data_IF_686669354256
#
_entry.id   IF_686669354256
#
_cell.length_a   1.000
_cell.length_b   1.000
_cell.length_c   1.000
_cell.angle_alpha   90.00
_cell.angle_beta   90.00
_cell.angle_gamma   90.00
#
_symmetry.space_group_name_H-M   'P 1'
#
loop_
_entity.id
_entity.type
_entity.pdbx_description
1 polymer ?
#
# COMPACT_ATOMS: atom_id res chain seq x y z
N UNK A 1 62.90 55.24 -35.19
CA UNK A 1 62.15 56.67 -35.30
C UNK A 1 60.54 56.77 -35.00
N UNK A 2 60.11 56.79 -34.03
CA UNK A 2 60.16 57.95 -32.94
C UNK A 2 58.77 57.25 -31.71
N UNK A 3 58.83 57.11 -31.15
CA UNK A 3 58.76 58.31 -29.94
C UNK A 3 57.61 58.72 -29.68
N UNK A 4 57.01 57.60 -28.45
CA UNK A 4 56.68 58.48 -26.89
C UNK A 4 55.22 59.16 -27.21
N UNK A 5 54.17 58.55 -26.27
CA UNK A 5 53.93 58.95 -25.25
C UNK A 5 53.08 58.74 -24.30
N UNK A 6 53.04 58.55 -22.45
CA UNK A 6 52.00 58.29 -22.18
C UNK A 6 50.99 59.48 -21.83
N UNK A 7 49.59 59.23 -21.62
CA UNK A 7 49.07 60.03 -20.55
C UNK A 7 47.83 59.30 -19.58
N UNK A 8 48.30 59.12 -18.28
CA UNK A 8 47.27 58.63 -17.34
C UNK A 8 45.73 59.72 -17.46
N UNK A 9 44.96 59.26 -17.11
CA UNK A 9 43.78 60.01 -15.78
C UNK A 9 42.65 58.55 -15.59
N UNK A 10 42.18 58.32 -14.64
CA UNK A 10 41.49 58.53 -13.51
C UNK A 10 40.42 58.69 -13.79
N UNK A 11 39.59 57.40 -12.97
CA UNK A 11 38.34 57.68 -12.37
C UNK A 11 37.17 57.82 -12.88
N UNK A 12 36.15 57.02 -13.29
CA UNK A 12 34.68 57.10 -12.55
C UNK A 12 34.33 55.67 -11.81
N UNK A 13 33.69 55.83 -11.07
CA UNK A 13 33.05 54.73 -10.36
C UNK A 13 31.70 54.52 -10.86
N UNK A 14 31.57 53.34 -10.83
CA UNK A 14 29.83 52.89 -10.59
C UNK A 14 28.72 53.29 -11.64
N UNK A 15 28.27 51.91 -12.03
CA UNK A 15 26.98 52.12 -12.13
C UNK A 15 26.37 50.27 -11.76
N UNK A 16 26.08 50.08 -10.51
CA UNK A 16 25.60 48.86 -9.83
C UNK A 16 24.10 48.58 -11.27
N UNK A 17 24.34 47.44 -12.10
CA UNK A 17 23.92 46.80 -12.63
C UNK A 17 22.57 45.95 -11.56
N UNK A 18 21.74 46.74 -11.11
CA UNK A 18 20.67 45.84 -10.39
C UNK A 18 19.72 44.70 -11.32
N UNK A 19 20.27 43.70 -10.58
CA UNK A 19 19.69 42.23 -11.37
C UNK A 19 18.13 42.92 -11.35
N UNK A 20 17.69 42.33 -12.05
CA UNK A 20 15.66 42.23 -12.38
C UNK A 20 15.59 41.13 -10.73
N UNK A 21 14.69 41.51 -9.73
CA UNK A 21 14.07 40.77 -9.12
C UNK A 21 13.15 40.18 -10.05
N UNK A 22 13.28 38.49 -10.05
CA UNK A 22 12.22 37.72 -10.62
C UNK A 22 10.72 37.94 -9.71
N UNK A 23 9.81 38.68 -10.51
CA UNK A 23 8.09 38.46 -9.46
C UNK A 23 8.17 36.95 -9.45
N UNK A 24 7.62 36.70 -8.55
CA UNK A 24 7.62 35.26 -8.06
C UNK A 24 6.51 34.33 -9.35
N UNK A 25 6.58 33.87 -9.85
CA UNK A 25 5.85 32.99 -11.27
C UNK A 25 4.26 32.53 -10.48
N UNK A 26 3.24 32.49 -11.06
CA UNK A 26 2.24 32.27 -10.68
C UNK A 26 1.72 31.02 -10.58
N UNK A 27 2.75 29.99 -10.98
CA UNK A 27 2.29 28.68 -10.64
C UNK A 27 2.08 28.11 -9.29
N UNK A 28 0.65 27.36 -8.76
CA UNK A 28 0.62 26.71 -7.26
C UNK A 28 1.81 26.08 -7.04
N UNK A 29 2.47 26.28 -6.06
CA UNK A 29 3.56 24.86 -5.30
C UNK A 29 2.78 24.07 -6.05
N UNK A 30 4.09 23.19 -6.34
CA UNK A 30 3.27 21.48 -6.76
C UNK A 30 3.55 21.24 -5.41
N UNK A 31 2.19 20.37 -5.41
CA UNK A 31 1.63 19.85 -4.05
C UNK A 31 1.87 18.41 -3.68
N UNK A 32 2.79 19.17 -2.04
CA UNK A 32 3.38 17.78 -1.38
C UNK A 32 2.48 17.04 -1.60
N UNK A 33 2.42 16.02 -2.31
CA UNK A 33 1.23 15.07 -2.04
C UNK A 33 1.54 13.89 -1.07
N UNK A 34 2.76 13.93 -0.41
CA UNK A 34 3.18 13.34 0.58
C UNK A 34 3.08 13.61 1.88
N UNK A 35 2.20 13.01 2.52
CA UNK A 35 2.13 12.40 3.94
C UNK A 35 3.44 11.53 4.61
N UNK A 36 4.35 12.01 4.91
CA UNK A 36 5.44 11.21 5.58
C UNK A 36 5.06 9.96 5.68
N UNK A 37 5.85 8.90 5.81
CA UNK A 37 5.26 7.73 6.39
C UNK A 37 5.24 7.63 8.17
N UNK A 38 6.06 8.66 8.24
CA UNK A 38 6.21 8.54 10.04
C UNK A 38 4.64 9.29 10.71
N UNK A 39 4.58 10.39 9.93
CA UNK A 39 2.57 10.37 10.36
C UNK A 39 1.97 9.77 10.26
N UNK A 40 1.87 9.04 9.00
CA UNK A 40 0.95 7.75 9.39
C UNK A 40 1.37 6.60 10.05
N UNK A 41 2.55 5.90 10.27
CA UNK A 41 2.62 5.53 11.52
C UNK A 41 2.17 6.29 12.99
N UNK A 42 2.48 7.65 13.49
CA UNK A 42 2.09 8.11 14.58
C UNK A 42 1.03 8.11 14.61
N UNK A 43 -0.32 8.24 13.53
CA UNK A 43 -1.62 7.80 13.90
C UNK A 43 -1.94 6.92 14.05
N UNK A 44 -1.67 5.81 13.31
CA UNK A 44 -1.72 3.92 13.90
C UNK A 44 -1.42 3.90 15.37
N UNK A 45 -0.44 4.61 15.43
CA UNK A 45 0.09 4.27 17.56
C UNK A 45 -1.00 4.92 17.87
N UNK A 46 -1.69 6.18 18.00
CA UNK A 46 -2.71 6.55 18.87
C UNK A 46 -3.93 5.77 18.30
N UNK A 47 -4.48 5.29 17.35
CA UNK A 47 -5.39 4.19 17.63
C UNK A 47 -5.65 2.79 18.19
N UNK A 48 -3.99 2.41 18.47
CA UNK A 48 -3.74 1.80 19.26
C UNK A 48 -4.13 1.28 20.93
N UNK A 49 -4.39 2.74 21.34
CA UNK A 49 -4.13 3.13 22.99
C UNK A 49 -5.08 2.66 23.19
N UNK A 50 -6.66 2.41 22.42
CA UNK A 50 -7.93 1.79 23.38
C UNK A 50 -8.23 0.26 23.02
N UNK A 51 -7.06 -0.49 23.11
CA UNK A 51 -7.38 -1.89 23.01
C UNK A 51 -6.79 -2.88 24.32
N UNK A 52 -6.03 -2.15 25.58
CA UNK A 52 -5.92 -2.38 26.30
C UNK A 52 -6.79 -2.61 27.84
N UNK A 53 -7.89 -3.46 27.67
CA UNK A 53 -8.19 -4.08 28.89
C UNK A 53 -7.75 -5.64 29.19
N UNK A 54 -6.86 -6.15 29.60
CA UNK A 54 -6.96 -7.59 30.08
C UNK A 54 -7.88 -7.89 31.05
N UNK A 55 -8.97 -8.44 30.51
CA UNK A 55 -10.37 -9.34 31.69
C UNK A 55 -10.98 -9.81 31.08
N UNK A 56 -11.00 -11.16 31.39
CA UNK A 56 -12.21 -12.12 31.36
C UNK A 56 -12.84 -12.78 30.05
N UNK A 57 -12.19 -14.15 29.39
CA UNK A 57 -12.08 -14.69 28.19
C UNK A 57 -12.01 -13.80 27.65
N UNK A 58 -10.74 -14.06 26.64
CA UNK A 58 -10.17 -13.70 25.77
C UNK A 58 -11.10 -14.37 24.39
N UNK A 59 -12.40 -14.54 23.54
CA UNK A 59 -13.04 -15.23 22.92
C UNK A 59 -11.82 -15.12 21.94
N UNK A 60 -11.69 -16.31 21.30
CA UNK A 60 -11.01 -16.89 20.18
C UNK A 60 -11.13 -16.18 19.21
N UNK A 61 -10.22 -15.09 18.57
CA UNK A 61 -10.68 -14.60 17.30
C UNK A 61 -10.82 -15.51 16.35
N UNK A 62 -11.67 -15.29 15.79
CA UNK A 62 -12.25 -15.79 14.50
C UNK A 62 -10.63 -15.52 13.23
N UNK A 63 -10.51 -17.30 12.92
CA UNK A 63 -9.24 -17.45 12.05
C UNK A 63 -9.53 -16.86 10.76
N UNK A 64 -9.07 -16.41 10.17
CA UNK A 64 -8.76 -16.14 8.65
C UNK A 64 -8.92 -17.19 7.87
N UNK A 65 -9.82 -17.27 6.67
CA UNK A 65 -10.06 -18.22 6.13
C UNK A 65 -9.28 -18.50 4.94
N UNK A 66 -8.57 -20.08 5.02
CA UNK A 66 -7.74 -20.28 3.68
C UNK A 66 -8.85 -20.11 2.41
N UNK A 67 -8.42 -19.24 1.26
CA UNK A 67 -8.70 -19.42 0.29
C UNK A 67 -7.92 -19.85 -1.12
N UNK A 68 -8.22 -20.07 -1.92
CA UNK A 68 -7.39 -20.34 -3.04
C UNK A 68 -6.81 -19.17 -3.77
N UNK A 69 -5.09 -19.52 -4.29
CA UNK A 69 -4.13 -18.19 -4.24
C UNK A 69 -4.42 -17.54 -5.77
N UNK A 70 -5.84 -18.34 -6.72
CA UNK A 70 -5.99 -18.48 -7.86
C UNK A 70 -4.80 -18.56 -8.61
N UNK A 71 -5.25 -18.27 -10.00
CA UNK A 71 -3.78 -18.79 -11.04
C UNK A 71 -2.99 -17.39 -11.28
N UNK A 72 -3.09 -16.02 -10.60
CA UNK A 72 -2.78 -15.22 -11.26
C UNK A 72 -1.63 -14.39 -10.11
N UNK A 73 -0.93 -15.21 -9.36
CA UNK A 73 0.19 -14.88 -8.11
C UNK A 73 1.04 -14.70 -8.86
N UNK A 74 2.30 -13.86 -9.17
CA UNK A 74 3.10 -13.40 -10.17
C UNK A 74 3.97 -14.64 -10.22
N UNK A 75 4.15 -14.76 -11.76
CA UNK A 75 5.25 -16.26 -12.42
C UNK A 75 6.61 -15.53 -12.54
N UNK A 76 6.41 -14.35 -13.02
CA UNK A 76 7.93 -13.34 -12.54
C UNK A 76 7.61 -12.52 -11.57
N UNK A 77 8.45 -12.30 -10.32
CA UNK A 77 7.99 -11.04 -9.47
C UNK A 77 8.69 -9.52 -10.45
N UNK A 78 8.47 -8.50 -9.83
CA UNK A 78 8.51 -7.55 -9.76
C UNK A 78 10.06 -7.31 -9.80
N UNK A 79 10.65 -6.50 -9.93
CA UNK A 79 12.09 -6.01 -9.36
C UNK A 79 12.23 -5.15 -7.99
N UNK A 80 10.85 -4.43 -8.23
CA UNK A 80 10.22 -3.80 -7.16
C UNK A 80 9.58 -4.70 -6.33
N UNK A 81 9.49 -4.69 -5.02
CA UNK A 81 8.69 -5.94 -4.48
C UNK A 81 8.51 -5.42 -2.65
N UNK A 82 8.62 -4.20 -2.68
CA UNK A 82 8.45 -3.15 -1.30
C UNK A 82 6.62 -3.00 -0.91
N UNK A 83 6.18 -2.08 -0.09
CA UNK A 83 4.82 -2.21 0.28
C UNK A 83 4.08 -1.30 -0.80
N UNK A 84 4.64 -0.61 -1.35
CA UNK A 84 4.46 1.15 -2.06
C UNK A 84 4.24 0.08 -2.93
N UNK A 85 2.85 0.01 -3.69
CA UNK A 85 2.23 -0.68 -4.99
C UNK A 85 2.13 0.68 -6.45
N UNK A 86 1.73 1.63 -5.53
CA UNK A 86 1.65 2.90 -6.07
C UNK A 86 2.40 3.84 -6.89
N UNK A 87 3.70 3.45 -6.22
CA UNK A 87 5.01 4.47 -6.95
C UNK A 87 6.01 3.48 -7.02
N UNK A 88 6.19 2.85 -8.45
CA UNK A 88 7.39 1.81 -8.83
C UNK A 88 9.12 2.56 -8.63
N UNK A 89 9.89 2.47 -7.58
CA UNK A 89 11.22 2.93 -7.40
C UNK A 89 11.11 4.33 -7.36
N UNK A 90 11.53 5.14 -8.32
CA UNK A 90 11.37 6.55 -7.84
C UNK A 90 10.87 6.75 -8.96
N UNK A 91 9.55 6.44 -9.95
CA UNK A 91 9.11 6.60 -10.86
C UNK A 91 8.19 8.35 -10.20
N UNK A 92 8.31 8.94 -10.86
CA UNK A 92 7.48 10.25 -10.97
C UNK A 92 5.77 10.42 -11.43
N UNK A 93 5.39 9.42 -12.08
CA UNK A 93 4.06 8.81 -11.65
C UNK A 93 3.67 7.99 -11.77
N UNK A 94 2.68 8.07 -10.49
CA UNK A 94 2.22 7.54 -9.11
C UNK A 94 0.85 6.49 -10.50
N UNK A 95 0.88 5.17 -9.85
CA UNK A 95 -0.63 4.06 -10.59
C UNK A 95 -1.78 4.44 -10.76
N UNK A 96 -2.48 4.42 -11.47
CA UNK A 96 -4.27 4.73 -11.61
C UNK A 96 -4.84 4.31 -10.30
N UNK A 97 -5.94 4.65 -9.91
CA UNK A 97 -6.45 4.17 -8.71
C UNK A 97 -6.77 4.99 -7.50
N UNK A 98 -8.16 4.65 -6.52
CA UNK A 98 -8.49 4.98 -5.25
C UNK A 98 -7.12 4.94 -4.75
N UNK A 99 -6.46 5.48 -3.93
CA UNK A 99 -4.76 4.90 -3.14
C UNK A 99 -5.76 4.83 -1.61
N UNK A 100 -4.94 4.05 -1.50
CA UNK A 100 -5.14 3.03 -0.20
C UNK A 100 -4.23 2.19 0.50
N UNK A 101 -4.79 2.50 2.17
CA UNK A 101 -3.33 2.10 2.79
C UNK A 101 -4.16 0.65 3.88
N UNK A 102 -4.00 -0.15 2.98
CA UNK A 102 -4.33 -1.73 3.54
C UNK A 102 -2.98 -1.50 4.52
N UNK A 103 -3.77 -1.79 6.00
CA UNK A 103 -3.09 -2.12 7.15
C UNK A 103 -3.65 -3.51 8.25
N UNK A 104 -2.72 -3.57 9.24
CA UNK A 104 -3.46 -4.30 9.86
C UNK A 104 -1.96 -5.43 10.90
N UNK A 105 -2.53 -6.65 11.72
CA UNK A 105 -2.14 -7.12 12.71
C UNK A 105 -2.05 -8.45 11.94
N UNK A 106 -0.61 -9.38 12.32
CA UNK A 106 -1.09 -10.70 12.16
C UNK A 106 -0.36 -11.51 13.19
N UNK A 107 -1.49 -12.14 13.49
CA UNK A 107 -2.54 -12.57 14.83
C UNK A 107 -1.79 -14.50 14.79
N UNK A 108 -1.98 -14.76 16.42
CA UNK A 108 -2.34 -15.85 16.50
C UNK A 108 -4.12 -16.07 17.03
N UNK A 109 -4.43 -17.04 17.18
CA UNK A 109 -6.06 -17.58 17.49
C UNK A 109 -6.14 -16.88 18.92
N UNK A 110 -5.18 -16.69 19.90
CA UNK A 110 -4.74 -15.95 21.27
C UNK A 110 -4.68 -14.83 21.22
N UNK A 111 -4.82 -13.83 19.99
CA UNK A 111 -4.57 -12.47 19.95
C UNK A 111 -3.23 -11.88 19.99
N UNK A 112 -1.96 -12.80 20.25
CA UNK A 112 -0.98 -12.59 20.42
C UNK A 112 -0.24 -12.36 19.14
N UNK A 113 0.69 -11.64 18.94
CA UNK A 113 1.63 -10.77 17.61
C UNK A 113 2.75 -12.07 17.25
N UNK A 114 2.60 -12.23 15.77
CA UNK A 114 3.26 -12.87 15.02
C UNK A 114 4.50 -11.86 14.04
N UNK A 115 5.17 -12.31 15.17
CA UNK A 115 6.43 -11.01 14.38
C UNK A 115 7.10 -12.04 13.56
N UNK A 116 8.11 -11.33 12.64
CA UNK A 116 9.63 -11.55 11.70
C UNK A 116 8.30 -12.75 10.69
N UNK A 117 7.33 -12.87 10.35
CA UNK A 117 6.48 -13.36 8.97
C UNK A 117 6.61 -11.99 7.69
N UNK A 118 6.64 -12.73 6.83
CA UNK A 118 6.06 -12.03 5.32
C UNK A 118 5.15 -12.50 5.19
N UNK A 119 4.51 -11.00 4.92
CA UNK A 119 3.14 -10.53 3.91
C UNK A 119 3.52 -10.20 2.85
N UNK A 120 2.37 -11.19 1.81
CA UNK A 120 2.59 -10.63 0.27
C UNK A 120 1.24 -9.98 0.15
N UNK A 121 1.38 -9.12 -0.50
CA UNK A 121 -0.44 -9.04 -1.23
C UNK A 121 -0.01 -8.81 -3.05
N UNK A 122 -1.18 -9.90 -3.10
CA UNK A 122 -1.18 -9.20 -5.21
C UNK A 122 -2.72 -8.75 -5.41
N UNK A 123 -2.72 -7.90 -6.50
CA UNK A 123 -4.12 -7.76 -7.06
C UNK A 123 -4.07 -7.07 -8.27
N UNK A 124 -5.07 -7.56 -8.88
CA UNK A 124 -4.98 -6.56 -10.09
C UNK A 124 -5.18 -5.12 -10.13
N UNK A 125 -4.82 -4.37 -11.92
CA UNK A 125 -4.53 -3.01 -11.53
C UNK A 125 -5.78 -2.46 -11.43
N UNK A 126 -6.07 -1.37 -11.55
CA UNK A 126 -7.29 -0.46 -12.00
C UNK A 126 -8.20 -0.88 -13.05
N UNK A 127 -7.68 -1.28 -14.35
CA UNK A 127 -8.09 -2.03 -15.34
C UNK A 127 -8.35 -2.97 -15.44
N UNK A 128 -8.36 -4.45 -14.43
CA UNK A 128 -8.40 -5.54 -13.88
C UNK A 128 -7.49 -6.25 -14.26
N UNK A 129 -6.25 -5.95 -14.50
CA UNK A 129 -5.17 -6.84 -15.07
C UNK A 129 -4.08 -7.01 -14.22
N UNK A 130 -3.47 -8.54 -14.16
CA UNK A 130 -2.79 -8.93 -13.14
C UNK A 130 -1.52 -8.44 -13.36
N UNK A 131 -0.14 -8.29 -12.97
CA UNK A 131 1.53 -8.92 -13.49
C UNK A 131 0.98 -10.01 -13.38
N UNK A 132 0.82 -10.68 -14.66
CA UNK A 132 1.23 -12.27 -15.08
C UNK A 132 0.62 -12.42 -16.30
N UNK A 133 1.88 -13.25 -16.74
CA UNK A 133 1.73 -14.01 -18.20
C UNK A 133 0.82 -14.44 -19.12
N UNK A 134 0.09 -15.19 -17.46
CA UNK A 134 -1.73 -15.65 -18.43
C UNK A 134 -3.02 -14.67 -17.78
N UNK A 135 -2.95 -13.65 -17.34
CA UNK A 135 -3.67 -12.88 -17.35
C UNK A 135 -4.70 -12.86 -18.38
N UNK A 136 -6.26 -12.77 -17.51
CA UNK A 136 -6.95 -12.77 -18.44
C UNK A 136 -7.47 -11.36 -19.21
N UNK A 137 -6.90 -10.78 -18.72
CA UNK A 137 -7.38 -9.16 -18.52
C UNK A 137 -6.60 -9.09 -20.55
N UNK A 138 -6.90 -7.46 -21.29
CA UNK A 138 -5.88 -6.61 -22.10
C UNK A 138 -5.04 -6.21 -21.41
N UNK A 139 -3.28 -7.07 -21.57
CA UNK A 139 -2.24 -6.73 -21.11
C UNK A 139 -1.84 -5.30 -21.54
N UNK A 140 -2.14 -4.94 -23.12
CA UNK A 140 -1.85 -3.50 -23.47
C UNK A 140 -2.25 -2.62 -22.64
N UNK A 141 -3.78 -2.72 -21.94
CA UNK A 141 -4.31 -1.73 -20.87
C UNK A 141 -3.26 -2.07 -19.33
N UNK A 142 -2.80 -2.73 -19.57
CA UNK A 142 -2.08 -2.99 -18.04
C UNK A 142 -1.24 -1.25 -17.45
N UNK A 143 -1.32 -1.03 -16.33
CA UNK A 143 -0.60 0.51 -15.65
C UNK A 143 0.46 -0.51 -15.68
N UNK A 144 1.29 0.34 -16.32
CA UNK A 144 3.09 -0.01 -15.88
C UNK A 144 3.66 0.75 -14.51
N UNK A 145 2.77 1.29 -14.34
CA UNK A 145 2.95 2.50 -13.06
C UNK A 145 2.15 1.67 -11.51
N UNK A 146 1.85 0.43 -11.83
CA UNK A 146 1.26 -0.02 -10.60
C UNK A 146 1.61 -1.63 -10.60
N UNK A 147 2.32 -1.76 -9.70
CA UNK A 147 3.38 -2.90 -8.88
C UNK A 147 2.45 -4.36 -9.18
N UNK A 148 1.13 -4.26 -8.76
CA UNK A 148 0.42 -5.40 -8.75
C UNK A 148 1.08 -6.40 -7.36
N UNK A 149 1.89 -6.55 -6.90
CA UNK A 149 2.55 -7.07 -5.75
C UNK A 149 3.39 -6.58 -5.12
N UNK A 150 3.61 -6.84 -4.05
CA UNK A 150 3.76 -6.43 -2.55
C UNK A 150 4.51 -7.21 -1.40
N UNK A 151 5.39 -6.77 -1.13
CA UNK A 151 6.02 -7.53 0.31
C UNK A 151 6.38 -6.51 1.76
N UNK A 152 5.69 -7.27 3.04
CA UNK A 152 6.10 -6.92 3.88
C UNK A 152 6.60 -7.48 4.95
N UNK A 153 7.56 -7.18 5.98
CA UNK A 153 7.52 -8.36 6.77
C UNK A 153 7.16 -7.76 8.36
N UNK A 154 6.39 -8.32 8.71
CA UNK A 154 5.39 -7.90 10.40
C UNK A 154 6.53 -6.98 11.42
N UNK A 155 6.00 -6.38 12.20
CA UNK A 155 7.03 -5.81 13.08
C UNK A 155 7.03 -6.68 14.40
N UNK A 156 7.86 -6.44 15.35
CA UNK A 156 7.52 -6.94 17.13
C UNK A 156 6.20 -7.26 17.52
N UNK A 157 4.89 -6.19 16.87
CA UNK A 157 3.58 -6.15 17.41
C UNK A 157 2.78 -6.76 16.65
N UNK A 158 3.39 -7.11 15.02
CA UNK A 158 2.85 -8.36 14.16
C UNK A 158 2.12 -7.35 13.19
N UNK A 159 2.62 -6.03 13.16
CA UNK A 159 2.06 -4.97 11.85
C UNK A 159 2.26 -5.26 10.53
N UNK A 160 1.46 -4.75 10.06
CA UNK A 160 2.36 -4.37 8.55
C UNK A 160 1.26 -3.64 7.54
N UNK A 161 1.52 -2.52 6.70
CA UNK A 161 1.12 -1.83 6.16
C UNK A 161 1.62 -1.83 4.54
N UNK A 162 0.84 -2.05 3.83
CA UNK A 162 0.94 -1.41 2.02
C UNK A 162 0.32 -0.35 1.86
N UNK A 163 0.67 0.30 1.01
CA UNK A 163 0.20 1.88 0.49
C UNK A 163 -0.33 0.74 -1.30
N UNK A 164 -1.63 0.90 -1.64
CA UNK A 164 -2.39 -0.12 -3.30
C UNK A 164 -3.21 0.66 -2.93
N UNK A 165 -4.09 0.39 -4.14
CA UNK A 165 -5.44 0.75 -4.55
C UNK A 165 -6.82 0.28 -4.29
N UNK A 166 -7.39 0.74 -4.12
CA UNK A 166 -9.16 0.12 -3.73
C UNK A 166 -8.94 -1.54 -4.84
N UNK A 167 -8.84 -2.22 -4.45
CA UNK A 167 -9.41 -3.41 -5.84
C UNK A 167 -10.76 -3.01 -6.56
N UNK A 168 -10.33 -3.49 -7.69
CA UNK A 168 -11.56 -3.33 -8.78
C UNK A 168 -12.13 -5.03 -9.28
N UNK A 169 -13.17 -5.07 -9.88
CA UNK A 169 -13.69 -6.16 -10.35
C UNK A 169 -13.17 -6.82 -11.58
N UNK A 170 -12.53 -8.31 -11.87
CA UNK A 170 -12.33 -8.84 -13.34
C UNK A 170 -13.10 -9.53 -13.70
N UNK A 171 -13.41 -10.25 -14.79
CA UNK A 171 -14.67 -10.97 -15.26
C UNK A 171 -14.97 -12.38 -14.10
N UNK A 172 -15.98 -12.31 -13.70
CA UNK A 172 -16.30 -13.79 -13.20
C UNK A 172 -15.85 -13.23 -11.61
N UNK A 173 -15.21 -11.97 -11.09
CA UNK A 173 -15.10 -12.13 -9.41
C UNK A 173 -15.11 -11.01 -9.02
N UNK A 174 -15.67 -10.61 -7.99
CA UNK A 174 -15.77 -9.18 -7.11
C UNK A 174 -14.86 -8.66 -6.77
N UNK A 175 -14.42 -7.67 -6.25
CA UNK A 175 -13.11 -7.18 -5.96
C UNK A 175 -12.42 -7.30 -4.69
N UNK A 176 -11.24 -7.54 -4.96
CA UNK A 176 -10.25 -8.55 -3.95
C UNK A 176 -8.99 -8.08 -3.71
N UNK A 177 -8.44 -8.35 -2.97
CA UNK A 177 -6.89 -8.30 -3.01
C UNK A 177 -6.40 -9.77 -2.33
N UNK A 178 -5.16 -10.24 -2.87
CA UNK A 178 -4.96 -11.29 -2.98
C UNK A 178 -3.93 -11.44 -1.32
N UNK A 179 -3.95 -12.09 -0.32
CA UNK A 179 -2.52 -12.05 0.71
C UNK A 179 -2.01 -13.55 0.96
N UNK A 180 -1.07 -13.48 1.05
CA UNK A 180 -0.05 -14.39 1.65
C UNK A 180 0.69 -14.04 3.08
N UNK A 181 0.61 -15.45 3.56
CA UNK A 181 1.88 -15.54 5.28
C UNK A 181 2.04 -16.59 4.97
N UNK A 182 3.98 -16.07 4.88
CA UNK A 182 5.18 -16.65 4.67
C UNK A 182 5.73 -16.75 6.00
N UNK A 183 5.91 -17.68 6.96
CA UNK A 183 6.91 -18.21 8.27
C UNK A 183 8.16 -18.68 7.94
N UNK A 184 9.27 -18.51 7.80
CA UNK A 184 10.57 -18.80 7.78
C UNK A 184 10.70 -19.48 6.29
N UNK A 185 10.30 -18.65 5.52
CA UNK A 185 10.24 -18.83 3.53
C UNK A 185 8.76 -19.64 3.50
N UNK A 186 8.19 -20.54 4.07
CA UNK A 186 7.08 -21.40 3.90
C UNK A 186 5.96 -21.11 3.89
N UNK A 187 5.21 -21.40 3.30
CA UNK A 187 3.96 -20.43 2.51
C UNK A 187 2.69 -21.19 3.49
N UNK A 188 1.97 -19.95 4.81
CA UNK A 188 1.13 -21.18 5.93
C UNK A 188 -0.20 -20.82 5.59
N UNK A 189 -0.49 -19.81 4.79
CA UNK A 189 -1.95 -18.91 4.56
C UNK A 189 -2.20 -18.21 3.46
N UNK A 190 -3.12 -18.54 2.84
CA UNK A 190 -3.17 -17.79 1.29
C UNK A 190 -4.77 -17.51 1.84
N UNK A 191 -4.95 -16.26 2.13
CA UNK A 191 -6.44 -15.75 1.67
C UNK A 191 -6.67 -14.39 0.77
N UNK A 192 -7.69 -13.59 0.86
CA UNK A 192 -8.16 -12.93 0.10
C UNK A 192 -9.29 -12.06 0.79
N UNK A 193 -9.00 -10.50 0.72
CA UNK A 193 -10.05 -9.86 1.32
C UNK A 193 -10.58 -8.88 0.19
N UNK A 194 -12.16 -8.65 0.54
CA UNK A 194 -12.99 -8.02 -0.13
C UNK A 194 -13.73 -7.20 0.28
N UNK A 195 -14.71 -5.89 -0.64
CA UNK A 195 -15.19 -4.90 -0.26
C UNK A 195 -16.52 -4.96 0.69
N UNK A 196 -16.84 -4.34 1.55
CA UNK A 196 -17.85 -4.55 2.61
C UNK A 196 -19.12 -4.09 1.76
N UNK A 197 -20.20 -4.64 1.68
CA UNK A 197 -21.11 -4.67 1.18
C UNK A 197 -21.20 -4.25 -0.79
N UNK A 198 -19.95 -4.58 -0.89
CA UNK A 198 -19.93 -4.78 -2.64
C UNK A 198 -21.25 -6.13 -3.44
N UNK A 199 -22.08 -5.75 -3.82
CA UNK A 199 -23.08 -6.51 -4.58
C UNK A 199 -22.42 -7.71 -5.12
N UNK A 200 -20.96 -7.88 -5.93
CA UNK A 200 -20.49 -8.59 -6.52
C UNK A 200 -20.06 -9.99 -5.79
N UNK A 201 -19.57 -9.42 -4.64
CA UNK A 201 -19.91 -10.50 -3.75
C UNK A 201 -20.88 -11.93 -3.29
N UNK A 202 -21.71 -11.88 -3.27
CA UNK A 202 -22.77 -12.67 -3.21
C UNK A 202 -22.93 -13.67 -4.46
N UNK A 203 -22.30 -12.99 -6.28
CA UNK A 203 -21.69 -14.11 -7.43
C UNK A 203 -20.32 -14.25 -6.66
N UNK A 204 -19.68 -13.87 -6.01
CA UNK A 204 -18.12 -14.47 -6.00
C UNK A 204 -17.96 -15.71 -5.59
N UNK A 205 -17.08 -17.10 -5.97
CA UNK A 205 -17.37 -18.27 -5.79
C UNK A 205 -16.11 -18.69 -4.53
N UNK A 206 -15.22 -18.12 -4.41
CA UNK A 206 -14.57 -18.31 -3.20
C UNK A 206 -15.23 -17.20 -1.91
N UNK A 207 -15.76 -15.91 -1.88
CA UNK A 207 -16.38 -15.46 -1.16
C UNK A 207 -17.30 -16.27 -0.66
N UNK A 208 -18.35 -16.83 -1.58
CA UNK A 208 -19.38 -17.12 -1.26
C UNK A 208 -19.06 -19.33 -0.05
N UNK A 209 -17.90 -19.55 -0.79
CA UNK A 209 -17.20 -20.75 -0.38
C UNK A 209 -17.43 -20.83 1.18
N UNK A 210 -16.95 -19.22 2.16
CA UNK A 210 -17.00 -18.96 3.20
C UNK A 210 -17.91 -19.54 4.09
N UNK A 211 -18.20 -20.28 4.30
CA UNK A 211 -19.42 -20.70 5.14
C UNK A 211 -19.86 -19.99 6.80
N UNK A 212 -18.44 -20.17 7.32
CA UNK A 212 -18.49 -19.61 8.65
C UNK A 212 -18.71 -18.08 8.58
N UNK A 213 -19.32 -17.30 9.42
CA UNK A 213 -19.63 -15.79 9.51
C UNK A 213 -18.79 -14.82 9.92
N UNK A 214 -18.27 -15.04 10.74
CA UNK A 214 -17.46 -14.43 11.67
C UNK A 214 -15.72 -14.45 11.04
N UNK A 215 -15.49 -15.79 10.07
CA UNK A 215 -14.38 -15.91 9.19
C UNK A 215 -14.56 -14.94 7.97
N UNK A 216 -16.06 -14.90 7.45
CA UNK A 216 -16.52 -13.64 6.34
C UNK A 216 -15.89 -12.58 6.76
N UNK A 217 -16.91 -12.31 7.62
CA UNK A 217 -16.58 -10.44 8.30
C UNK A 217 -15.02 -10.37 8.23
N UNK A 218 -14.04 -11.72 9.25
CA UNK A 218 -13.00 -10.70 9.19
C UNK A 218 -12.43 -10.43 8.25
N UNK A 219 -12.81 -11.46 6.73
CA UNK A 219 -12.02 -10.88 4.85
C UNK A 219 -12.76 -9.78 4.25
N UNK A 220 -13.99 -8.87 4.88
CA UNK A 220 -14.64 -8.26 4.02
C UNK A 220 -14.63 -6.84 4.93
N UNK A 221 -13.86 -5.77 4.17
CA UNK A 221 -13.25 -4.68 4.69
C UNK A 221 -14.07 -3.52 4.55
N UNK A 222 -14.02 -2.68 5.23
CA UNK A 222 -14.59 -1.23 5.02
C UNK A 222 -13.48 -0.55 4.48
N UNK A 223 -13.31 0.04 3.34
CA UNK A 223 -12.62 0.97 2.89
C UNK A 223 -13.19 2.72 3.01
N UNK A 224 -12.50 3.29 3.70
CA UNK A 224 -13.03 4.07 4.41
C UNK A 224 -12.29 5.19 3.87
N UNK A 225 -12.95 6.84 3.83
CA UNK A 225 -11.90 7.97 3.89
C UNK A 225 -10.76 7.84 4.53
N UNK A 226 -9.18 8.02 4.45
CA UNK A 226 -8.24 8.67 5.38
C UNK A 226 -8.60 9.72 6.14
N UNK A 227 -8.65 9.90 7.54
CA UNK A 227 -8.81 10.96 8.10
C UNK A 227 -7.40 11.95 7.83
N UNK A 228 -7.85 13.09 7.60
CA UNK A 228 -6.69 14.46 7.15
C UNK A 228 -6.22 13.94 5.66
N UNK A 229 -6.49 13.06 4.91
CA UNK A 229 -5.62 12.97 3.37
C UNK A 229 -6.16 13.86 2.43
N UNK A 230 -5.73 15.05 2.47
CA UNK A 230 -5.72 15.79 1.03
C UNK A 230 -6.60 15.35 -0.51
N UNK A 231 -6.04 14.41 -0.32
CA UNK A 231 -5.72 13.97 -1.88
C UNK A 231 -6.66 12.81 -2.09
N UNK A 232 -7.77 12.33 -0.81
CA UNK A 232 -8.75 11.45 -1.08
C UNK A 232 -8.45 10.03 -0.86
N UNK A 233 -7.34 9.80 0.01
CA UNK A 233 -6.51 8.51 0.22
C UNK A 233 -7.58 7.97 0.49
N UNK A 234 -8.01 6.64 0.69
CA UNK A 234 -8.95 5.66 1.23
C UNK A 234 -7.63 4.38 2.92
N UNK A 235 -8.44 4.28 3.72
CA UNK A 235 -7.98 3.39 4.35
C UNK A 235 -8.68 2.16 4.47
N UNK A 236 -8.40 1.27 4.59
CA UNK A 236 -8.42 -0.60 4.96
C UNK A 236 -7.79 -0.85 6.28
N UNK A 237 -8.85 -1.69 6.86
CA UNK A 237 -8.18 -2.23 8.26
C UNK A 237 -8.38 -3.93 8.14
N UNK A 238 -7.50 -4.64 7.88
CA UNK A 238 -7.23 -6.34 8.15
C UNK A 238 -6.14 -7.28 9.40
N UNK A 239 -6.73 -7.61 9.83
CA UNK A 239 -5.98 -8.00 11.44
C UNK A 239 -6.42 -9.69 10.81
N UNK A 240 -4.91 -10.42 10.24
CA UNK A 240 -5.14 -11.67 9.84
C UNK A 240 -4.81 -12.43 10.82
N UNK A 241 -5.50 -13.85 11.30
CA UNK A 241 -5.57 -14.17 12.33
C UNK A 241 -4.85 -15.92 12.11
N UNK A 242 -4.53 -16.32 12.68
CA UNK A 242 -3.67 -17.78 11.72
C UNK A 242 -3.98 -18.91 13.20
N UNK A 243 -4.41 -20.12 12.88
CA UNK A 243 -4.62 -21.18 13.77
C UNK A 243 -3.59 -21.62 14.22
N UNK A 244 -2.26 -21.24 13.85
CA UNK A 244 -1.21 -22.01 14.34
C UNK A 244 -0.48 -20.91 15.44
N UNK A 245 -0.13 -21.33 16.41
CA UNK A 245 1.07 -20.14 17.14
C UNK A 245 2.46 -21.12 16.62
N UNK A 246 3.23 -19.77 16.47
CA UNK A 246 4.46 -20.33 16.16
C UNK A 246 5.07 -21.08 16.95
N UNK A 247 5.76 -21.74 17.05
CA UNK A 247 6.86 -21.78 17.86
C UNK A 247 7.89 -20.86 18.13
N UNK A 248 8.31 -20.35 19.49
CA UNK A 248 9.33 -18.93 19.85
C UNK A 248 11.13 -19.50 19.41
N UNK A 249 11.08 -19.39 17.90
CA UNK A 249 12.22 -19.46 17.40
C UNK A 249 13.57 -18.20 18.31
#
# INVERSE_FOLDING_TARGET
MGEAARETSRDNFGEEASSPRMKPSPFPQAFEIYTPRRQFLRQLAYGSALFAVPGLFAEQLALTPKQTEGPFYPDVLPLDTDNDLVVINDKLTPAVGEITWLSGRLLTAAGSPIRNATIEIWQCDSTGVYLHTKTGGDKAKRDSNFQCFGRFVTSSTGEYVFRTIKPVPYPGRAPHIHLAVKLRGKKELVSQCYIKGHPGNDSDGPWKGIKDQRQRDNVTLDFAPLAGSKAGELTAKWDVVMGMTPEHG
#
